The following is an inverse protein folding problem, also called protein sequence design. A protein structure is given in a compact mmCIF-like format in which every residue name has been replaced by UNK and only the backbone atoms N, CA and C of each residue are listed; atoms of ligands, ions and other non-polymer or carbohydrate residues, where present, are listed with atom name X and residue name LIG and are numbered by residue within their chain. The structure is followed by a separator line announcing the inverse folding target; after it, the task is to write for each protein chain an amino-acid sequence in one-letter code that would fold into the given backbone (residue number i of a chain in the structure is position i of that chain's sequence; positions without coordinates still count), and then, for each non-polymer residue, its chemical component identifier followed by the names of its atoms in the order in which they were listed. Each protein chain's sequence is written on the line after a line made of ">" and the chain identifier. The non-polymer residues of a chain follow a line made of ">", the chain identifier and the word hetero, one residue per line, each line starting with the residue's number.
data_IF_104443543768
#
_entry.id   IF_104443543768
#
_cell.length_a   1.000
_cell.length_b   1.000
_cell.length_c   1.000
_cell.angle_alpha   90.00
_cell.angle_beta   90.00
_cell.angle_gamma   90.00
#
_symmetry.space_group_name_H-M   'P 1'
#
loop_
_entity.id
_entity.type
_entity.pdbx_description
1 polymer ?
#
# COMPACT_ATOMS: atom_id res chain seq x y z
N UNK A 1 -6.66 -34.88 -7.10
CA UNK A 1 -5.27 -35.04 -8.36
C UNK A 1 -5.04 -34.06 -8.15
N UNK A 2 -4.06 -33.90 -7.47
CA UNK A 2 -3.19 -32.24 -7.57
C UNK A 2 -2.37 -32.20 -8.82
N UNK A 3 -2.85 -31.04 -9.35
CA UNK A 3 -2.63 -31.17 -10.83
C UNK A 3 -1.15 -30.33 -10.98
N UNK A 4 -0.19 -31.09 -11.80
CA UNK A 4 1.20 -31.14 -11.54
C UNK A 4 1.32 -29.07 -12.28
N UNK A 5 2.21 -28.31 -11.91
CA UNK A 5 2.65 -26.65 -12.56
C UNK A 5 1.67 -26.57 -13.89
N UNK A 6 2.64 -27.41 -14.85
CA UNK A 6 2.39 -27.29 -16.60
C UNK A 6 0.30 -27.91 -16.31
N UNK A 7 0.32 -28.32 -15.81
CA UNK A 7 -1.22 -28.66 -16.31
C UNK A 7 -2.30 -27.05 -15.32
N UNK A 8 -1.42 -26.75 -14.45
CA UNK A 8 -2.16 -25.86 -14.05
C UNK A 8 -1.88 -24.40 -14.90
N UNK A 9 -0.43 -24.34 -15.13
CA UNK A 9 -0.41 -23.09 -16.67
C UNK A 9 -1.14 -22.99 -17.48
N UNK A 10 -1.51 -24.01 -18.13
CA UNK A 10 -2.30 -24.60 -19.16
C UNK A 10 -3.73 -23.73 -19.01
N UNK A 11 -4.59 -24.67 -17.75
CA UNK A 11 -5.79 -24.40 -17.11
C UNK A 11 -5.61 -22.86 -17.26
N UNK A 12 -4.45 -22.19 -16.28
CA UNK A 12 -4.64 -20.70 -16.55
C UNK A 12 -4.79 -19.98 -17.77
N UNK A 13 -3.97 -20.05 -18.73
CA UNK A 13 -3.77 -19.97 -20.32
C UNK A 13 -4.94 -20.04 -20.64
N UNK A 14 -5.92 -20.95 -20.73
CA UNK A 14 -7.23 -21.60 -20.77
C UNK A 14 -8.10 -20.59 -20.97
N UNK A 15 -8.19 -20.26 -19.47
CA UNK A 15 -9.22 -19.02 -19.05
C UNK A 15 -8.91 -18.15 -19.04
N UNK A 16 -7.52 -17.73 -19.41
CA UNK A 16 -7.62 -16.43 -19.70
C UNK A 16 -7.56 -15.89 -21.20
N UNK A 17 -7.59 -16.94 -22.72
CA UNK A 17 -8.13 -16.52 -23.26
C UNK A 17 -9.72 -16.91 -23.47
N UNK A 18 -10.33 -17.37 -22.53
CA UNK A 18 -11.97 -17.36 -22.79
C UNK A 18 -12.15 -16.01 -22.07
N UNK A 19 -12.03 -15.18 -21.20
CA UNK A 19 -12.18 -13.98 -20.77
C UNK A 19 -11.55 -13.14 -21.77
N UNK A 20 -10.66 -13.54 -22.49
CA UNK A 20 -9.83 -12.24 -23.49
C UNK A 20 -9.57 -10.62 -22.72
N UNK A 21 -10.63 -9.82 -23.27
CA UNK A 21 -10.25 -8.30 -22.87
C UNK A 21 -10.88 -8.14 -21.85
N UNK A 22 -11.66 -9.00 -21.02
CA UNK A 22 -12.35 -8.96 -19.33
C UNK A 22 -11.72 -8.86 -17.98
N UNK A 23 -10.98 -9.93 -18.48
CA UNK A 23 -9.64 -10.74 -17.62
C UNK A 23 -8.43 -9.80 -18.07
N UNK A 24 -7.35 -9.00 -16.78
CA UNK A 24 -6.02 -8.82 -16.71
C UNK A 24 -5.30 -9.16 -15.77
N UNK A 25 -4.36 -10.15 -15.43
CA UNK A 25 -3.53 -10.57 -14.84
C UNK A 25 -2.52 -9.51 -14.21
N UNK A 26 -2.28 -9.07 -13.60
CA UNK A 26 -1.29 -8.17 -12.80
C UNK A 26 -0.37 -8.58 -11.71
N UNK A 27 1.25 -8.32 -12.09
CA UNK A 27 2.17 -9.35 -11.75
C UNK A 27 3.36 -8.79 -10.94
N UNK A 28 3.47 -8.43 -9.53
CA UNK A 28 4.64 -7.96 -8.66
C UNK A 28 5.61 -9.02 -9.49
N UNK A 29 7.22 -7.91 -9.19
CA UNK A 29 8.33 -8.28 -9.77
C UNK A 29 8.31 -9.83 -8.58
N UNK A 30 8.07 -9.35 -7.73
CA UNK A 30 8.79 -10.39 -6.39
C UNK A 30 8.18 -11.88 -6.64
N UNK A 31 6.84 -11.82 -7.63
CA UNK A 31 6.16 -13.41 -8.01
C UNK A 31 7.61 -14.62 -8.54
N UNK A 32 6.55 -15.39 -8.55
CA UNK A 32 7.65 -17.00 -9.21
C UNK A 32 7.62 -16.72 -10.45
N UNK A 33 8.69 -16.93 -11.13
CA UNK A 33 8.75 -17.08 -12.32
C UNK A 33 7.80 -17.15 -13.27
N UNK A 34 7.31 -17.96 -13.63
CA UNK A 34 5.99 -18.74 -13.68
C UNK A 34 5.17 -17.77 -13.55
N UNK A 35 4.40 -17.45 -12.64
CA UNK A 35 3.47 -16.61 -12.41
C UNK A 35 3.65 -14.92 -13.29
N UNK A 36 5.10 -14.58 -13.29
CA UNK A 36 5.30 -13.65 -13.63
C UNK A 36 5.09 -13.64 -15.26
N UNK A 37 5.21 -15.09 -15.65
CA UNK A 37 4.98 -15.07 -17.46
C UNK A 37 4.11 -15.48 -17.55
N UNK A 38 2.93 -15.62 -16.49
CA UNK A 38 1.30 -15.23 -16.67
C UNK A 38 1.07 -14.01 -16.56
N UNK A 39 1.47 -13.32 -16.47
CA UNK A 39 1.05 -11.45 -16.07
C UNK A 39 0.61 -10.94 -17.33
N UNK A 40 0.22 -9.95 -17.63
CA UNK A 40 -0.49 -9.20 -19.03
C UNK A 40 0.82 -8.51 -18.68
N UNK A 41 1.07 -7.71 -17.15
CA UNK A 41 1.50 -6.58 -16.60
C UNK A 41 2.33 -6.86 -15.92
N UNK A 42 3.75 -6.24 -15.38
CA UNK A 42 4.42 -6.77 -14.19
C UNK A 42 4.76 -5.03 -13.79
N UNK A 43 4.88 -5.23 -12.67
CA UNK A 43 5.45 -3.37 -12.32
C UNK A 43 5.60 -3.60 -10.30
N UNK A 44 5.95 -2.65 -10.12
CA UNK A 44 5.44 -2.18 -8.90
C UNK A 44 4.15 -1.59 -8.04
N UNK A 45 4.12 -1.79 -7.22
CA UNK A 45 2.68 -1.32 -6.18
C UNK A 45 2.03 -0.46 -6.94
N UNK A 46 2.25 0.28 -7.18
CA UNK A 46 1.61 1.58 -7.49
C UNK A 46 1.30 1.84 -8.89
N UNK A 47 2.59 1.40 -9.51
CA UNK A 47 2.21 0.90 -11.33
C UNK A 47 1.07 0.41 -11.61
N UNK A 48 1.07 -1.52 -10.51
CA UNK A 48 0.07 -1.99 -11.13
C UNK A 48 -1.42 -1.57 -10.54
N UNK A 49 -1.65 -0.53 -9.52
CA UNK A 49 -2.80 0.29 -8.89
C UNK A 49 -2.97 0.70 -10.11
N UNK A 50 -2.48 1.73 -10.81
CA UNK A 50 -2.69 2.36 -12.02
C UNK A 50 -3.40 2.16 -13.40
N UNK A 51 -2.49 1.07 -13.23
CA UNK A 51 -3.03 -0.67 -14.52
C UNK A 51 -4.29 -1.04 -14.39
N UNK A 52 -4.21 -1.58 -13.28
CA UNK A 52 -5.92 -2.03 -12.73
C UNK A 52 -6.83 -0.74 -13.10
N UNK A 53 -6.90 0.23 -12.68
CA UNK A 53 -7.78 1.36 -13.05
C UNK A 53 -8.00 2.23 -14.02
N UNK A 54 -6.32 2.08 -14.75
CA UNK A 54 -6.68 2.41 -16.47
C UNK A 54 -7.22 1.45 -17.67
N UNK A 55 -7.39 0.21 -16.87
CA UNK A 55 -8.03 -0.95 -18.04
C UNK A 55 -9.11 -1.54 -18.00
N UNK A 56 -9.52 -1.19 -19.22
CA UNK A 56 -11.11 -1.78 -19.56
C UNK A 56 -11.49 -2.87 -19.03
N UNK A 57 -10.61 -3.89 -18.96
CA UNK A 57 -10.82 -5.18 -18.20
C UNK A 57 -11.57 -5.02 -16.85
N UNK A 58 -13.45 -6.15 -17.13
CA UNK A 58 -13.83 -6.23 -15.73
C UNK A 58 -13.22 -6.90 -14.59
N UNK A 59 -12.32 -7.70 -14.92
CA UNK A 59 -11.38 -8.83 -13.74
C UNK A 59 -10.75 -8.53 -13.77
N UNK A 60 -9.74 -8.33 -12.56
CA UNK A 60 -8.81 -7.97 -12.10
C UNK A 60 -7.57 -9.05 -11.13
N UNK A 61 -7.34 -9.91 -11.57
CA UNK A 61 -6.39 -11.18 -10.38
C UNK A 61 -4.96 -10.16 -10.48
N UNK A 62 -5.26 -9.96 -8.78
CA UNK A 62 -3.76 -9.34 -8.80
C UNK A 62 -2.47 -10.33 -7.48
N UNK A 63 -1.48 -10.73 -8.97
CA UNK A 63 -1.06 -11.54 -8.13
C UNK A 63 0.41 -10.56 -7.76
N UNK A 64 -0.03 -10.89 -6.01
CA UNK A 64 0.80 -9.74 -5.17
C UNK A 64 0.18 -10.29 -3.67
N UNK A 65 1.01 -8.98 -2.97
CA UNK A 65 0.25 -9.60 -1.26
C UNK A 65 -1.04 -8.64 -1.48
N UNK A 66 -1.70 -8.80 -0.23
CA UNK A 66 -2.96 -8.39 0.20
C UNK A 66 -3.22 -6.94 -0.01
N UNK A 67 -2.09 -5.92 0.30
CA UNK A 67 -2.35 -4.27 0.78
C UNK A 67 -2.19 -4.17 -0.80
N UNK A 68 -1.12 -4.97 -1.63
CA UNK A 68 -1.51 -4.21 -2.96
C UNK A 68 -2.69 -4.42 -4.06
N UNK A 69 -3.45 -5.87 -3.15
CA UNK A 69 -4.70 -6.27 -3.89
C UNK A 69 -5.76 -4.84 -3.54
N UNK A 70 -5.95 -4.62 -1.89
CA UNK A 70 -6.80 -3.82 -1.07
C UNK A 70 -6.73 -2.84 -2.12
N UNK A 71 -5.39 -1.73 -2.14
CA UNK A 71 -5.11 -0.89 -2.70
C UNK A 71 -5.51 -0.86 -4.11
N UNK A 72 -5.91 -1.74 -4.58
CA UNK A 72 -6.06 -2.12 -6.42
C UNK A 72 -8.03 -1.65 -6.37
N UNK A 73 -8.38 -2.34 -5.23
CA UNK A 73 -9.81 -2.73 -5.15
C UNK A 73 -10.34 -1.41 -4.24
N UNK A 74 -9.64 -0.55 -3.59
CA UNK A 74 -9.80 1.23 -3.25
C UNK A 74 -9.70 1.86 -4.47
N UNK A 75 -9.23 1.33 -5.65
CA UNK A 75 -8.61 2.30 -6.60
C UNK A 75 -9.66 1.89 -8.00
N UNK A 76 -10.42 1.09 -7.98
CA UNK A 76 -10.84 0.74 -9.14
C UNK A 76 -11.87 1.17 -9.60
N UNK A 77 -12.44 0.86 -10.84
CA UNK A 77 -13.66 1.86 -11.33
C UNK A 77 -15.14 0.48 -10.66
N UNK A 78 -16.31 0.80 -10.81
CA UNK A 78 -17.12 0.35 -10.26
C UNK A 78 -17.48 -0.77 -10.72
N UNK A 79 -17.17 -0.60 -12.20
CA UNK A 79 -17.37 -2.05 -12.93
C UNK A 79 -16.39 -3.09 -12.84
N UNK A 80 -15.50 -3.01 -11.97
CA UNK A 80 -14.18 -3.84 -12.22
C UNK A 80 -14.33 -4.47 -10.96
N UNK A 81 -13.52 -5.84 -10.98
CA UNK A 81 -13.73 -6.68 -9.45
C UNK A 81 -11.89 -7.33 -9.20
N UNK A 82 -11.67 -7.18 -7.98
CA UNK A 82 -10.08 -7.55 -7.95
C UNK A 82 -10.24 -8.76 -6.80
N UNK A 83 -9.38 -9.62 -7.87
CA UNK A 83 -8.94 -10.98 -7.14
C UNK A 83 -7.62 -11.17 -6.55
N UNK A 84 -7.88 -11.53 -4.93
CA UNK A 84 -6.58 -11.82 -4.66
C UNK A 84 -6.44 -13.48 -4.34
N UNK A 85 -5.67 -14.30 -5.36
CA UNK A 85 -5.20 -15.29 -5.70
C UNK A 85 -5.05 -16.28 -3.97
N UNK A 86 -4.38 -15.59 -3.15
CA UNK A 86 -4.09 -16.26 -2.05
C UNK A 86 -4.39 -15.23 -0.40
N UNK A 87 -5.60 -15.38 0.07
CA UNK A 87 -6.18 -14.42 1.10
C UNK A 87 -4.69 -13.82 2.25
N UNK A 88 -3.91 -15.40 2.51
CA UNK A 88 -2.63 -15.39 3.21
C UNK A 88 -1.84 -14.97 3.06
N UNK A 89 -1.31 -14.48 1.66
CA UNK A 89 0.38 -13.75 0.87
C UNK A 89 -0.26 -12.15 1.88
N UNK A 90 0.74 -12.12 2.75
CA UNK A 90 0.84 -10.50 3.60
C UNK A 90 2.19 -10.22 3.44
N UNK A 91 1.94 -8.59 4.36
CA UNK A 91 3.68 -8.11 3.87
C UNK A 91 3.77 -7.95 5.79
N UNK A 92 5.02 -8.57 6.63
CA UNK A 92 4.85 -8.23 7.61
C UNK A 92 5.14 -6.79 7.86
N UNK A 93 5.79 -6.04 7.32
CA UNK A 93 5.77 -4.34 7.21
C UNK A 93 4.14 -3.66 7.34
N UNK A 94 3.51 -4.50 6.47
CA UNK A 94 2.07 -3.88 6.59
C UNK A 94 1.68 -3.94 7.64
N UNK A 95 1.64 -5.38 8.61
CA UNK A 95 1.46 -5.90 9.55
C UNK A 95 2.13 -5.24 10.92
N UNK A 96 3.00 -4.37 10.78
CA UNK A 96 4.14 -3.11 11.88
C UNK A 96 2.87 -2.48 12.24
N UNK A 97 1.85 -1.64 11.83
CA UNK A 97 0.86 -0.66 12.36
C UNK A 97 -0.39 -1.41 12.32
N UNK A 98 -0.69 -1.55 13.27
CA UNK A 98 -1.81 -2.50 13.63
C UNK A 98 -2.96 -1.28 14.02
N UNK A 99 -4.18 -1.22 13.46
CA UNK A 99 -5.50 0.01 13.32
C UNK A 99 -5.30 0.50 14.47
N UNK A 100 -5.48 -0.44 15.39
CA UNK A 100 -5.67 0.11 17.38
C UNK A 100 -4.65 0.74 17.60
N UNK A 101 -3.36 0.26 17.13
CA UNK A 101 -2.41 1.29 17.40
C UNK A 101 -2.08 2.35 16.82
N UNK A 102 -2.48 2.14 15.89
CA UNK A 102 -2.92 3.94 14.98
C UNK A 102 -3.77 4.73 15.11
N UNK A 103 -5.07 4.02 15.80
CA UNK A 103 -6.01 4.82 16.52
C UNK A 103 -5.75 5.64 17.68
N UNK A 104 -5.07 4.99 18.70
CA UNK A 104 -4.46 5.35 20.10
C UNK A 104 -3.25 6.21 19.99
N UNK A 105 -2.27 6.06 19.18
CA UNK A 105 -1.51 7.22 18.62
C UNK A 105 -1.50 8.47 18.36
N UNK A 106 -2.96 8.57 16.89
CA UNK A 106 -3.62 9.45 16.87
C UNK A 106 -4.44 10.10 17.80
N UNK A 107 -4.91 9.33 18.66
CA UNK A 107 -5.65 10.27 19.66
C UNK A 107 -4.87 10.99 20.99
N UNK A 108 -3.62 10.31 21.21
CA UNK A 108 -2.36 10.54 21.99
C UNK A 108 -1.98 11.98 21.06
N UNK A 109 -1.55 11.93 19.70
CA UNK A 109 -1.28 12.99 18.57
C UNK A 109 -2.43 14.35 18.99
N UNK A 110 -3.34 13.58 18.80
CA UNK A 110 -4.49 15.35 18.82
C UNK A 110 -4.20 15.94 20.61
N UNK A 111 -3.47 14.95 21.63
CA UNK A 111 -4.12 15.78 23.04
C UNK A 111 -2.88 16.44 22.99
N UNK A 112 -1.33 15.96 22.35
CA UNK A 112 -0.20 16.81 22.37
C UNK A 112 0.21 17.93 21.21
N UNK A 113 -0.60 17.43 20.51
CA UNK A 113 -0.53 18.72 19.02
C UNK A 113 -2.04 19.60 19.01
N UNK A 114 -2.69 19.29 19.05
CA UNK A 114 -3.62 19.75 19.03
C UNK A 114 -4.36 18.69 17.44
N UNK A 115 -6.00 18.81 17.22
CA UNK A 115 -6.31 17.81 15.86
C UNK A 115 -6.33 18.82 14.72
N UNK A 116 -5.64 18.21 13.88
CA UNK A 116 -5.35 18.51 12.24
C UNK A 116 -4.25 19.25 12.50
N UNK A 117 -3.22 19.57 13.40
CA UNK A 117 -1.93 19.97 13.50
C UNK A 117 -0.81 19.32 12.80
N UNK A 118 -1.38 17.84 12.24
CA UNK A 118 -0.29 17.15 11.79
C UNK A 118 -0.97 16.00 10.17
N UNK A 119 -0.02 16.11 9.72
CA UNK A 119 -0.93 14.75 8.16
C UNK A 119 -0.23 13.68 8.49
N UNK A 120 -0.99 12.72 8.66
CA UNK A 120 -0.30 11.59 8.49
C UNK A 120 0.16 10.82 6.27
N UNK A 121 1.46 10.52 6.67
CA UNK A 121 2.07 9.76 6.05
C UNK A 121 1.80 8.58 5.75
N UNK A 122 1.07 7.54 4.88
CA UNK A 122 0.95 5.75 5.01
C UNK A 122 1.97 5.56 3.96
N UNK A 123 2.46 4.94 3.96
CA UNK A 123 3.44 3.93 2.97
C UNK A 123 2.33 3.33 2.42
N UNK A 124 2.37 2.94 1.03
CA UNK A 124 1.70 1.86 0.19
C UNK A 124 1.73 0.63 0.69
N UNK A 125 2.47 0.23 1.66
CA UNK A 125 2.74 -1.27 2.36
C UNK A 125 1.95 -1.47 3.75
N UNK A 126 1.25 -0.93 4.18
CA UNK A 126 -0.28 -0.56 4.75
C UNK A 126 -1.47 -1.46 4.31
N UNK A 127 -2.35 -2.03 5.75
CA UNK A 127 -3.51 -1.82 5.21
C UNK A 127 -4.68 -1.30 4.94
N UNK A 128 -5.68 -1.63 4.19
CA UNK A 128 -6.93 -0.67 3.81
C UNK A 128 -7.44 -0.03 4.58
N UNK A 129 -7.30 -0.57 6.13
CA UNK A 129 -7.86 0.11 7.24
C UNK A 129 -7.03 1.36 7.64
N UNK A 130 -5.44 1.05 8.08
CA UNK A 130 -4.79 2.14 8.12
C UNK A 130 -4.54 3.12 7.25
N UNK A 131 -4.79 2.95 6.19
CA UNK A 131 -5.03 4.04 4.91
C UNK A 131 -5.94 4.75 5.14
N UNK A 132 -7.92 4.22 5.39
CA UNK A 132 -8.86 4.78 5.92
C UNK A 132 -8.66 5.69 7.02
N UNK A 133 -8.03 5.39 8.03
CA UNK A 133 -7.77 6.16 9.53
C UNK A 133 -7.02 7.64 8.87
N UNK A 134 -5.97 7.09 8.19
CA UNK A 134 -5.10 8.54 7.56
C UNK A 134 -6.22 9.58 6.71
N UNK A 135 -6.47 8.88 5.67
CA UNK A 135 -7.49 9.42 5.26
C UNK A 135 -9.03 10.38 5.93
N UNK A 136 -9.44 10.01 6.97
CA UNK A 136 -10.06 10.77 7.75
C UNK A 136 -9.18 11.59 8.82
N UNK A 137 -7.82 11.83 8.30
CA UNK A 137 -7.44 13.17 8.66
C UNK A 137 -6.34 13.78 8.18
N UNK A 138 -7.05 13.76 6.80
CA UNK A 138 -6.85 14.45 5.52
C UNK A 138 -4.99 14.30 5.13
N UNK A 139 -5.32 12.55 5.51
CA UNK A 139 -3.90 12.25 5.24
C UNK A 139 -3.20 11.63 3.87
N UNK A 140 -2.22 11.06 3.79
CA UNK A 140 -2.23 11.22 2.32
C UNK A 140 -1.20 9.40 2.10
N UNK A 141 -1.21 8.64 1.04
CA UNK A 141 -0.36 7.34 0.65
C UNK A 141 0.16 7.70 0.05
N UNK A 142 1.62 7.04 0.40
CA UNK A 142 3.20 7.24 -0.31
C UNK A 142 3.38 6.07 -0.73
N UNK A 143 4.61 6.42 -1.91
CA UNK A 143 5.42 4.79 -2.42
C UNK A 143 6.83 5.73 -2.31
N UNK A 144 7.45 5.05 -1.92
CA UNK A 144 9.25 5.01 -1.44
C UNK A 144 9.77 5.60 -3.01
N UNK A 145 9.23 5.90 -4.16
CA UNK A 145 9.66 6.90 -4.93
C UNK A 145 8.91 7.90 -5.02
N UNK A 146 7.97 8.52 -4.21
CA UNK A 146 7.38 9.82 -4.11
C UNK A 146 7.32 10.54 -2.95
N UNK A 147 8.03 9.71 -1.75
CA UNK A 147 7.73 9.91 -0.43
C UNK A 147 7.99 11.34 -0.25
N UNK A 148 9.33 11.78 -0.61
CA UNK A 148 9.84 13.57 -0.60
C UNK A 148 9.04 14.44 -0.82
N UNK A 149 8.56 14.16 -1.98
CA UNK A 149 7.05 14.86 -2.36
C UNK A 149 6.11 14.88 -1.75
N UNK A 150 5.39 13.94 -1.14
CA UNK A 150 4.19 13.95 0.13
C UNK A 150 4.56 14.42 1.32
N UNK A 151 5.74 14.05 1.75
CA UNK A 151 6.30 14.70 2.74
C UNK A 151 6.30 16.74 2.61
N UNK A 152 7.27 17.07 1.29
CA UNK A 152 7.18 18.49 0.96
C UNK A 152 5.63 18.81 1.30
N UNK A 153 4.85 18.11 0.11
CA UNK A 153 3.26 18.69 0.05
C UNK A 153 2.75 18.80 1.71
N UNK A 154 3.17 18.11 2.38
CA UNK A 154 2.43 18.12 4.03
C UNK A 154 3.09 19.32 4.89
N UNK A 155 4.32 19.55 4.60
CA UNK A 155 5.20 20.37 5.66
C UNK A 155 4.92 22.01 4.88
N UNK A 156 4.60 22.16 3.91
CA UNK A 156 4.10 23.36 2.83
C UNK A 156 2.66 23.93 3.45
N UNK A 157 2.05 22.85 4.05
CA UNK A 157 0.78 23.30 4.51
C UNK A 157 0.78 23.73 6.09
N UNK A 158 2.26 24.23 6.65
CA UNK A 158 2.42 24.05 8.07
C UNK A 158 2.08 23.28 9.10
N UNK A 159 1.76 21.72 8.48
CA UNK A 159 1.53 20.45 9.52
C UNK A 159 2.72 20.02 9.81
N UNK A 160 2.80 19.08 11.36
CA UNK A 160 3.74 18.07 11.10
C UNK A 160 3.27 16.97 10.58
N UNK A 161 4.42 15.95 10.26
CA UNK A 161 4.45 14.84 9.39
C UNK A 161 4.72 13.78 10.43
N UNK A 162 3.27 12.56 10.19
CA UNK A 162 3.77 11.50 10.66
C UNK A 162 3.67 10.39 10.23
N UNK A 163 4.86 9.77 9.80
CA UNK A 163 5.02 8.49 8.75
C UNK A 163 4.86 7.48 9.47
N UNK A 164 4.15 6.36 8.78
CA UNK A 164 4.30 5.13 9.37
C UNK A 164 3.92 4.11 8.55
N UNK A 165 4.42 2.90 7.86
CA UNK A 165 4.93 2.16 9.15
C UNK A 165 6.56 1.94 9.44
N UNK A 166 6.82 2.08 8.34
CA UNK A 166 8.51 2.05 8.12
C UNK A 166 9.40 3.23 8.26
N UNK A 167 9.58 3.02 9.89
CA UNK A 167 10.22 4.21 10.22
C UNK A 167 11.27 4.55 9.48
N UNK A 168 12.37 3.72 8.82
CA UNK A 168 13.90 3.99 8.43
C UNK A 168 13.34 4.62 6.53
N UNK A 169 12.55 4.18 5.78
CA UNK A 169 11.35 5.19 4.83
C UNK A 169 11.43 6.52 5.29
N UNK A 170 11.02 6.48 6.37
CA UNK A 170 10.50 8.10 6.87
C UNK A 170 11.81 8.91 7.12
N UNK A 171 12.36 8.33 8.43
CA UNK A 171 13.87 8.85 8.76
C UNK A 171 15.06 8.92 7.07
N UNK A 172 14.98 8.21 6.21
CA UNK A 172 15.76 8.65 5.02
C UNK A 172 15.39 9.98 4.52
N UNK A 173 13.92 9.56 4.41
CA UNK A 173 13.46 10.84 3.61
C UNK A 173 13.43 12.15 4.00
N UNK A 174 13.14 12.11 4.98
CA UNK A 174 13.44 13.65 5.68
C UNK A 174 14.72 14.01 6.54
N UNK A 175 15.69 12.95 6.33
CA UNK A 175 17.25 13.38 5.82
C UNK A 175 17.64 13.96 4.44
N UNK A 176 17.07 13.15 3.95
CA UNK A 176 17.43 13.49 2.43
C UNK A 176 17.26 14.77 1.92
N UNK A 177 16.00 15.08 2.45
CA UNK A 177 15.87 16.26 2.75
C UNK A 177 15.85 17.48 3.58
N UNK A 178 17.20 17.41 3.96
CA UNK A 178 17.62 18.03 5.11
C UNK A 178 16.87 18.75 6.34
N UNK A 179 16.28 17.87 6.67
CA UNK A 179 15.62 18.09 8.02
C UNK A 179 16.48 17.64 9.22
N UNK A 180 17.09 18.89 10.28
CA UNK A 180 17.75 18.45 11.05
C UNK A 180 17.27 17.02 11.88
N UNK A 181 18.03 16.58 12.77
CA UNK A 181 17.95 15.15 13.68
C UNK A 181 17.02 15.73 15.03
N UNK A 182 17.35 16.80 15.16
CA UNK A 182 16.95 17.50 16.36
C UNK A 182 14.60 17.94 16.56
N UNK A 183 14.83 17.38 15.05
CA UNK A 183 13.28 18.22 14.89
C UNK A 183 12.47 16.69 14.18
N UNK A 184 13.08 15.34 14.94
CA UNK A 184 13.05 14.42 14.40
C UNK A 184 12.31 13.16 15.28
N UNK A 185 11.19 12.30 15.91
CA UNK A 185 11.38 11.98 17.07
C UNK A 185 10.52 10.66 16.37
N UNK A 186 10.88 9.64 17.22
CA UNK A 186 10.38 8.20 17.36
C UNK A 186 9.00 7.90 18.06
N UNK A 187 8.15 6.92 17.43
CA UNK A 187 6.87 6.99 18.42
C UNK A 187 6.96 5.12 18.61
N UNK A 188 7.06 5.12 19.84
CA UNK A 188 7.02 3.68 20.42
C UNK A 188 5.80 3.57 20.63
N UNK A 189 4.85 2.95 19.96
CA UNK A 189 3.59 2.39 20.23
C UNK A 189 3.62 1.19 21.43
N UNK A 190 4.30 0.96 21.98
CA UNK A 190 4.27 0.57 23.20
C UNK A 190 4.40 1.25 24.29
N UNK A 191 4.13 2.15 24.43
CA UNK A 191 4.54 3.40 25.46
C UNK A 191 3.40 4.23 25.61
N UNK A 192 3.15 4.70 26.46
CA UNK A 192 2.45 5.89 26.67
C UNK A 192 2.53 7.68 25.99
N UNK A 193 2.43 8.02 25.24
CA UNK A 193 2.48 9.15 24.30
C UNK A 193 3.40 9.28 23.77
N UNK A 194 3.92 7.64 23.22
CA UNK A 194 5.06 7.31 22.28
C UNK A 194 6.50 7.13 23.01
N UNK A 195 6.58 7.59 24.03
CA UNK A 195 7.51 7.57 24.84
C UNK A 195 8.29 9.25 25.21
#
# INVERSE_FOLDING_TARGET
>A
MDLNTEDLIREIKEIKNRYGRDLIILTHHYQRPEIVALGDEVGDSYILCKKAYNSEARYIVFCGVRFMAESAEILRRDNQLVFHPDPFSGCPMADMAESEDVIRAFSQLDEIWGKGSYIPVVYMNSSAEVKSLAGMRDGVVCTSSNADRIVSYALNKGKKVIFLPDEYLGYNTFVKMGLKSSILAYWDYSQEFGG
#
